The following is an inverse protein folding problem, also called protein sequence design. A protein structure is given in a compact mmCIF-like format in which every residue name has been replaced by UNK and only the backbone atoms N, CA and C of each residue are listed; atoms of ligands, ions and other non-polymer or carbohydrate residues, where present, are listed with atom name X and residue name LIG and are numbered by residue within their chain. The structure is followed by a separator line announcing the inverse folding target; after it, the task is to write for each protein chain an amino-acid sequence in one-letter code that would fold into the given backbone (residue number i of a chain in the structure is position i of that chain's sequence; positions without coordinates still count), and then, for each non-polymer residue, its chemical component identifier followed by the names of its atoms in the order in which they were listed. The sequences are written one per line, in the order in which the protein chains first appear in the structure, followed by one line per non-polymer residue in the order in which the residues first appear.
data_IF_634906090561
#
_entry.id   IF_634906090561
#
_cell.length_a   1.000
_cell.length_b   1.000
_cell.length_c   1.000
_cell.angle_alpha   90.00
_cell.angle_beta   90.00
_cell.angle_gamma   90.00
#
_symmetry.space_group_name_H-M   'P 1'
#
loop_
_entity.id
_entity.type
_entity.pdbx_description
1 polymer ?
#
# COMPACT_ATOMS: atom_id res chain seq x y z
N UNK A 1 3.71 -29.93 11.84
CA UNK A 1 4.49 -28.85 12.69
C UNK A 1 4.54 -27.84 11.52
N UNK A 2 5.03 -28.19 10.23
CA UNK A 2 5.44 -27.26 8.84
C UNK A 2 4.47 -26.07 8.56
N UNK A 3 3.22 -26.23 8.73
CA UNK A 3 1.84 -25.66 9.11
C UNK A 3 1.95 -24.11 10.01
N UNK A 4 2.53 -24.32 10.47
CA UNK A 4 2.52 -23.69 11.78
C UNK A 4 3.72 -22.89 11.89
N UNK A 5 4.87 -23.04 11.19
CA UNK A 5 5.88 -22.21 10.97
C UNK A 5 5.69 -21.05 9.54
N UNK A 6 4.61 -21.85 8.32
CA UNK A 6 4.31 -20.91 7.25
C UNK A 6 3.32 -20.26 7.92
N UNK A 7 2.50 -20.23 8.64
CA UNK A 7 1.41 -19.54 9.45
C UNK A 7 2.55 -18.78 10.06
N UNK A 8 3.37 -18.73 10.86
CA UNK A 8 3.94 -17.33 11.35
C UNK A 8 5.09 -16.70 10.49
N UNK A 9 5.55 -17.14 9.06
CA UNK A 9 5.67 -16.39 8.31
C UNK A 9 4.76 -15.24 7.45
N UNK A 10 3.61 -16.22 7.34
CA UNK A 10 2.42 -15.58 6.57
C UNK A 10 2.10 -14.01 7.57
N UNK A 11 2.03 -14.50 8.70
CA UNK A 11 1.37 -13.03 9.59
C UNK A 11 2.69 -12.61 10.02
N UNK A 12 4.13 -13.00 10.05
CA UNK A 12 4.91 -11.88 10.13
C UNK A 12 5.46 -11.23 8.80
N UNK A 13 4.77 -11.61 7.75
CA UNK A 13 4.82 -10.67 6.56
C UNK A 13 3.79 -9.67 6.97
N UNK A 14 2.43 -10.23 6.85
CA UNK A 14 1.40 -9.28 7.42
C UNK A 14 1.71 -8.26 7.79
N UNK A 15 2.45 -8.22 9.23
CA UNK A 15 3.00 -7.04 10.28
C UNK A 15 3.91 -6.65 9.51
N UNK A 16 4.71 -6.81 8.71
CA UNK A 16 5.85 -6.32 8.67
C UNK A 16 5.20 -5.05 7.06
N UNK A 17 3.89 -6.01 6.20
CA UNK A 17 3.66 -5.04 5.19
C UNK A 17 2.97 -3.74 6.18
N UNK A 18 2.02 -4.48 6.80
CA UNK A 18 1.08 -2.97 7.47
C UNK A 18 1.86 -2.05 8.28
N UNK A 19 3.17 -2.19 8.41
CA UNK A 19 4.11 -1.29 9.52
C UNK A 19 4.31 -0.55 7.89
N UNK A 20 5.20 -1.24 7.24
CA UNK A 20 5.84 -0.25 6.25
C UNK A 20 5.24 0.51 5.37
N UNK A 21 3.86 0.02 5.04
CA UNK A 21 2.61 0.51 4.68
C UNK A 21 1.86 1.60 4.92
N UNK A 22 2.12 0.75 6.25
CA UNK A 22 1.51 1.96 6.88
C UNK A 22 1.70 3.62 7.22
N UNK A 23 2.98 3.59 6.82
CA UNK A 23 4.27 4.68 6.51
C UNK A 23 3.59 5.40 5.98
N UNK A 24 3.63 5.05 4.64
CA UNK A 24 2.74 5.50 3.33
C UNK A 24 1.90 6.30 3.41
N UNK A 25 0.70 5.10 4.59
CA UNK A 25 -0.88 6.24 4.23
C UNK A 25 -0.88 7.27 5.53
N UNK A 26 0.14 6.81 6.42
CA UNK A 26 0.32 8.06 7.35
C UNK A 26 0.61 9.48 6.46
N UNK A 27 1.81 9.41 5.22
CA UNK A 27 2.44 10.36 5.00
C UNK A 27 1.53 10.80 3.98
N UNK A 28 0.63 9.99 3.20
CA UNK A 28 -0.36 10.37 2.53
C UNK A 28 -1.11 11.37 2.72
N UNK A 29 -1.89 11.07 4.39
CA UNK A 29 -2.56 12.18 4.98
C UNK A 29 -1.97 13.07 6.01
N UNK A 30 -0.27 13.23 6.22
CA UNK A 30 0.49 13.93 6.62
C UNK A 30 0.82 15.33 5.75
N UNK A 31 0.81 15.62 4.20
CA UNK A 31 1.28 16.05 3.13
C UNK A 31 0.13 16.95 3.47
N UNK A 32 -1.19 16.09 3.52
CA UNK A 32 -1.96 17.46 3.38
C UNK A 32 -2.75 18.44 4.39
N UNK A 33 -1.78 18.24 5.26
CA UNK A 33 -1.51 19.08 6.63
C UNK A 33 -0.61 19.89 6.78
N UNK A 34 0.50 19.99 6.07
CA UNK A 34 1.80 20.30 6.01
C UNK A 34 1.54 22.13 4.70
N UNK A 35 1.40 23.10 5.50
CA UNK A 35 0.93 24.52 4.88
C UNK A 35 1.68 24.89 4.01
N UNK A 36 2.00 24.30 2.49
CA UNK A 36 2.17 24.06 1.40
C UNK A 36 3.66 24.53 1.48
N UNK A 37 4.27 23.94 2.60
CA UNK A 37 5.75 24.20 2.51
C UNK A 37 6.12 22.60 1.61
N UNK A 38 7.01 22.98 0.66
CA UNK A 38 7.57 22.19 -0.36
C UNK A 38 8.53 21.53 0.09
N UNK A 39 9.56 21.76 1.13
CA UNK A 39 10.53 21.47 1.56
C UNK A 39 10.10 19.97 2.42
N UNK A 40 9.23 20.33 2.89
CA UNK A 40 8.76 19.11 4.32
C UNK A 40 7.95 18.10 4.11
N UNK A 41 7.25 18.41 2.46
CA UNK A 41 6.64 17.61 1.85
C UNK A 41 7.55 16.71 0.64
N UNK A 42 9.02 17.57 0.69
CA UNK A 42 9.42 16.56 0.19
C UNK A 42 10.34 15.33 0.85
N UNK A 43 10.59 15.90 2.01
CA UNK A 43 10.97 14.94 3.42
C UNK A 43 9.86 14.08 3.39
N UNK A 44 8.90 13.84 3.36
CA UNK A 44 7.96 13.34 4.17
C UNK A 44 7.73 11.88 2.38
N UNK A 45 7.76 12.28 1.28
CA UNK A 45 7.82 11.86 0.08
C UNK A 45 9.02 10.73 0.62
N UNK A 46 10.20 11.75 0.34
CA UNK A 46 11.23 11.15 0.58
C UNK A 46 11.54 9.47 1.64
N UNK A 47 10.75 10.24 2.63
CA UNK A 47 10.88 8.83 3.58
C UNK A 47 9.48 7.81 3.40
N UNK A 48 8.62 8.14 2.94
CA UNK A 48 7.90 6.71 2.57
C UNK A 48 8.71 6.28 1.39
N UNK A 49 9.80 6.72 0.68
CA UNK A 49 9.86 6.31 -0.36
C UNK A 49 11.15 4.86 0.30
N UNK A 50 11.71 5.32 1.48
CA UNK A 50 12.83 4.59 2.44
C UNK A 50 11.51 2.84 2.53
N UNK A 51 10.37 3.49 2.88
CA UNK A 51 9.71 2.23 3.16
C UNK A 51 9.40 1.06 1.86
N UNK A 52 9.11 1.74 1.18
CA UNK A 52 9.31 1.15 -0.12
C UNK A 52 9.25 -0.42 -0.22
N UNK A 53 10.71 0.13 -0.15
CA UNK A 53 11.62 -1.51 -0.86
C UNK A 53 11.44 -2.66 0.52
N UNK A 54 11.27 -2.37 2.08
CA UNK A 54 10.88 -3.12 2.75
C UNK A 54 9.58 -3.59 2.71
N UNK A 55 8.62 -3.18 2.67
CA UNK A 55 7.56 -3.06 2.33
C UNK A 55 7.14 -4.42 1.27
N UNK A 56 7.76 -3.98 0.09
CA UNK A 56 8.18 -5.24 -0.75
C UNK A 56 8.78 -6.67 -0.52
N UNK A 57 9.44 -6.32 0.55
CA UNK A 57 10.33 -7.69 1.06
C UNK A 57 9.29 -8.68 1.85
N UNK A 58 8.36 -7.83 2.53
CA UNK A 58 7.41 -7.94 3.53
C UNK A 58 6.02 -8.59 2.69
N UNK A 59 5.96 -8.35 1.53
CA UNK A 59 4.85 -8.99 0.89
C UNK A 59 5.11 -9.65 0.29
N UNK A 60 6.20 -10.09 0.13
CA UNK A 60 7.11 -11.44 -0.72
C UNK A 60 6.97 -12.61 0.35
N UNK A 61 7.53 -12.14 1.57
CA UNK A 61 7.08 -12.68 2.80
C UNK A 61 6.44 -13.56 3.40
N UNK A 62 5.13 -12.27 3.00
CA UNK A 62 3.78 -13.02 3.00
C UNK A 62 3.34 -13.90 2.52
N UNK A 63 3.41 -14.13 1.25
CA UNK A 63 2.78 -14.51 -0.05
C UNK A 63 3.47 -15.98 -0.26
N UNK A 64 5.08 -15.98 0.35
CA UNK A 64 5.41 -17.18 0.35
C UNK A 64 4.81 -17.67 1.26
N UNK A 65 4.90 -17.33 3.03
CA UNK A 65 4.08 -18.08 4.13
C UNK A 65 3.11 -18.31 3.52
N UNK A 66 1.98 -17.42 2.95
CA UNK A 66 0.63 -17.95 2.74
C UNK A 66 0.50 -19.20 1.57
N UNK A 67 1.53 -19.44 0.68
CA UNK A 67 2.03 -20.56 -0.52
C UNK A 67 2.08 -21.33 0.20
N UNK A 68 3.02 -21.30 1.22
CA UNK A 68 3.56 -22.83 1.96
C UNK A 68 2.76 -23.40 2.84
N UNK A 69 1.64 -22.86 3.63
CA UNK A 69 0.61 -22.62 4.01
C UNK A 69 -0.60 -23.26 3.53
N UNK A 70 -0.57 -22.19 2.33
CA UNK A 70 -1.49 -23.42 1.44
C UNK A 70 -1.24 -24.97 0.45
N UNK A 71 -0.10 -25.17 0.27
CA UNK A 71 0.32 -26.64 0.00
C UNK A 71 0.23 -27.59 1.19
N UNK A 72 0.63 -26.96 2.13
CA UNK A 72 0.55 -27.83 3.02
C UNK A 72 -0.61 -28.46 4.17
N UNK A 73 -1.78 -27.76 3.59
CA UNK A 73 -3.63 -28.42 4.02
C UNK A 73 -4.04 -28.51 2.72
N UNK A 74 -3.20 -28.68 1.61
CA UNK A 74 -3.90 -28.70 -0.44
C UNK A 74 -4.95 -27.99 -0.28
N UNK A 75 -4.76 -26.61 -0.23
CA UNK A 75 -5.75 -25.83 -0.19
C UNK A 75 -6.00 -25.16 -1.45
N UNK A 76 -5.32 -25.07 -2.41
CA UNK A 76 -6.07 -25.62 -3.88
C UNK A 76 -6.86 -25.40 -4.40
N UNK A 77 -7.42 -26.52 -4.16
CA UNK A 77 -8.65 -27.11 -4.64
C UNK A 77 -10.14 -25.57 -3.94
N UNK A 78 -9.58 -25.26 -3.03
CA UNK A 78 -10.82 -24.25 -2.60
C UNK A 78 -10.72 -23.26 -3.40
N UNK A 79 -12.06 -22.63 -3.69
CA UNK A 79 -12.00 -21.07 -4.04
C UNK A 79 -12.18 -19.95 -2.88
N UNK A 80 -11.85 -19.91 -1.97
CA UNK A 80 -11.79 -18.99 -1.27
C UNK A 80 -10.12 -18.06 -1.06
N UNK A 81 -9.27 -18.90 -1.25
CA UNK A 81 -7.60 -19.12 -1.95
C UNK A 81 -7.58 -18.00 -2.70
N UNK A 82 -8.36 -18.57 -4.28
CA UNK A 82 -7.84 -17.91 -5.68
C UNK A 82 -9.08 -17.28 -5.36
N UNK A 83 -9.79 -16.62 -4.53
CA UNK A 83 -10.39 -15.53 -5.04
C UNK A 83 -9.94 -14.19 -3.82
N UNK A 84 -9.45 -14.84 -3.01
CA UNK A 84 -8.39 -13.94 -1.97
C UNK A 84 -7.15 -13.09 -2.61
N UNK A 85 -6.56 -14.33 -3.69
CA UNK A 85 -5.31 -13.73 -4.82
C UNK A 85 -6.24 -13.26 -5.44
N UNK A 86 -7.06 -13.38 -6.23
CA UNK A 86 -7.91 -12.43 -6.95
C UNK A 86 -8.27 -11.06 -6.94
N UNK A 87 -8.47 -10.81 -5.66
CA UNK A 87 -8.64 -9.63 -4.33
C UNK A 87 -7.40 -9.11 -4.26
N UNK A 88 -6.42 -9.47 -3.65
CA UNK A 88 -5.23 -9.05 -3.55
C UNK A 88 -4.27 -8.24 -5.16
N UNK A 89 -4.44 -9.07 -5.96
CA UNK A 89 -3.85 -8.97 -7.32
C UNK A 89 -4.88 -7.64 -8.08
N UNK A 90 -5.78 -7.45 -7.84
CA UNK A 90 -7.17 -6.34 -8.16
C UNK A 90 -6.44 -4.84 -7.28
N UNK A 91 -6.86 -5.38 -6.05
CA UNK A 91 -6.68 -4.41 -4.75
C UNK A 91 -5.31 -3.72 -4.99
N UNK A 92 -4.21 -4.39 -5.41
CA UNK A 92 -2.70 -3.92 -5.77
C UNK A 92 -2.88 -3.16 -7.08
N UNK A 93 -3.34 -3.74 -8.21
CA UNK A 93 -4.02 -3.15 -9.25
C UNK A 93 -4.31 -1.79 -9.35
N UNK A 94 -5.23 -1.77 -8.72
CA UNK A 94 -6.17 -0.73 -8.55
C UNK A 94 -5.34 0.64 -7.28
N UNK A 95 -4.77 0.29 -6.37
CA UNK A 95 -3.99 1.31 -5.76
C UNK A 95 -2.50 1.72 -6.70
N UNK A 96 -2.30 0.47 -7.35
CA UNK A 96 -0.59 1.13 -8.16
C UNK A 96 -1.49 2.22 -9.35
N UNK A 97 -2.88 2.08 -10.03
CA UNK A 97 -3.39 2.78 -10.67
C UNK A 97 -3.83 4.41 -10.60
N UNK A 98 -4.02 4.41 -9.47
CA UNK A 98 -4.56 5.85 -8.34
C UNK A 98 -3.16 6.61 -7.82
N UNK A 99 -2.36 5.50 -7.16
CA UNK A 99 -1.25 6.36 -6.04
C UNK A 99 -0.35 6.43 -7.10
N UNK A 100 0.24 5.95 -8.21
CA UNK A 100 1.51 6.29 -8.97
C UNK A 100 1.38 7.28 -9.20
N UNK A 101 0.48 7.89 -10.45
CA UNK A 101 0.23 9.09 -11.08
C UNK A 101 -0.43 10.56 -9.71
N UNK A 102 -0.55 10.09 -8.84
CA UNK A 102 -0.79 10.79 -7.48
C UNK A 102 0.68 11.43 -7.27
N UNK A 103 1.21 10.35 -6.59
CA UNK A 103 2.87 10.67 -6.17
C UNK A 103 3.79 11.81 -7.04
N UNK A 104 3.52 11.04 -8.15
CA UNK A 104 4.19 11.77 -9.45
C UNK A 104 4.27 13.17 -9.54
N UNK A 105 2.86 13.40 -9.72
CA UNK A 105 2.11 15.17 -10.00
C UNK A 105 2.58 15.46 -8.70
N UNK A 106 2.58 15.10 -7.29
CA UNK A 106 3.04 16.30 -6.49
C UNK A 106 4.54 16.11 -6.35
N UNK A 107 5.33 15.11 -6.48
CA UNK A 107 6.42 15.22 -6.33
C UNK A 107 7.57 16.03 -8.10
N UNK A 108 6.43 16.38 -8.75
CA UNK A 108 6.50 17.50 -10.22
C UNK A 108 6.49 18.66 -9.54
N UNK A 109 5.19 18.67 -8.74
CA UNK A 109 5.05 19.85 -8.35
C UNK A 109 5.76 20.58 -7.25
N UNK A 110 6.31 20.00 -6.22
CA UNK A 110 7.29 20.50 -5.27
C UNK A 110 8.53 20.68 -6.36
N UNK A 111 9.07 20.33 -7.48
CA UNK A 111 10.32 20.30 -7.95
C UNK A 111 10.56 21.92 -8.02
N UNK A 112 11.58 22.51 -7.72
CA UNK A 112 11.95 23.84 -8.22
C UNK A 112 12.87 24.02 -8.98
N UNK A 113 12.63 25.44 -10.41
CA UNK A 113 13.57 25.64 -11.35
C UNK A 113 14.83 25.61 -10.73
N UNK A 114 16.01 25.74 -11.55
CA UNK A 114 17.70 26.53 -11.29
C UNK A 114 17.36 27.75 -11.03
N UNK A 115 16.06 28.58 -10.97
CA UNK A 115 16.38 29.85 -10.64
C UNK A 115 15.78 30.15 -9.11
N UNK A 116 14.95 28.75 -7.96
CA UNK A 116 14.82 28.56 -7.16
C UNK A 116 13.50 28.69 -7.32
N UNK A 117 12.71 29.07 -8.01
CA UNK A 117 11.21 29.31 -8.45
C UNK A 117 10.27 27.95 -8.51
N UNK A 118 8.92 27.62 -7.89
CA UNK A 118 8.62 26.13 -7.80
C UNK A 118 7.84 26.36 -9.75
N UNK A 119 8.42 24.96 -10.02
CA UNK A 119 7.68 24.23 -11.00
C UNK A 119 6.05 25.08 -11.36
N UNK A 120 5.49 24.56 -10.41
CA UNK A 120 3.82 24.83 -10.37
C UNK A 120 3.14 25.78 -9.32
N UNK A 121 2.43 26.24 -9.45
CA UNK A 121 1.80 27.59 -8.97
C UNK A 121 1.59 26.39 -7.31
N UNK A 122 1.16 27.54 -6.79
CA UNK A 122 1.10 26.78 -5.01
C UNK A 122 -0.69 26.48 -4.96
N UNK A 123 -1.45 27.18 -5.89
CA UNK A 123 -2.69 27.06 -6.06
C UNK A 123 -3.06 25.25 -6.38
N UNK A 124 -2.09 25.09 -7.72
CA UNK A 124 -1.80 23.51 -8.38
C UNK A 124 -1.51 22.92 -7.00
N UNK A 125 -0.54 23.18 -6.38
CA UNK A 125 -0.03 21.80 -5.27
C UNK A 125 -1.54 21.88 -4.31
N UNK A 126 -2.25 23.18 -4.00
CA UNK A 126 -3.21 22.92 -3.20
C UNK A 126 -4.39 21.90 -3.85
N UNK A 127 -4.87 22.38 -4.92
CA UNK A 127 -5.35 21.60 -5.18
C UNK A 127 -4.84 20.03 -5.56
N UNK A 128 -4.23 19.90 -5.85
CA UNK A 128 -3.57 18.47 -5.89
C UNK A 128 -3.45 17.66 -4.22
N UNK A 129 -3.30 18.83 -3.59
CA UNK A 129 -3.20 17.77 -1.87
C UNK A 129 -4.36 17.63 -1.51
N UNK A 130 -5.34 18.29 -1.81
CA UNK A 130 -7.31 17.87 -1.46
C UNK A 130 -8.06 17.03 -2.22
N UNK A 131 -7.16 16.70 -3.43
CA UNK A 131 -7.90 15.85 -4.42
C UNK A 131 -8.49 14.43 -3.75
N UNK A 132 -9.66 13.60 -4.06
CA UNK A 132 -10.01 12.33 -3.63
C UNK A 132 -9.70 11.61 -3.47
N UNK A 133 -7.88 11.73 -4.39
CA UNK A 133 -7.17 10.82 -4.48
C UNK A 133 -6.72 9.69 -3.10
N UNK A 134 -6.47 10.49 -1.99
CA UNK A 134 -6.28 10.05 -0.74
C UNK A 134 -7.33 9.21 -0.38
N UNK A 135 -8.21 9.55 -0.38
CA UNK A 135 -9.88 8.83 0.22
C UNK A 135 -9.82 7.90 -0.75
N UNK A 136 -9.73 7.84 -1.67
CA UNK A 136 -10.20 6.69 -3.03
C UNK A 136 -8.79 5.46 -2.47
N UNK A 137 -7.78 5.75 -3.03
CA UNK A 137 -6.43 4.86 -2.22
C UNK A 137 -7.04 4.13 -0.73
N UNK A 138 -6.99 4.97 0.27
CA UNK A 138 -7.32 4.34 1.79
C UNK A 138 -8.69 3.41 1.46
N UNK A 139 -9.70 4.01 0.48
CA UNK A 139 -10.94 2.66 0.65
C UNK A 139 -10.25 1.62 -0.22
N UNK A 140 -10.16 1.79 -1.02
CA UNK A 140 -10.06 0.53 -2.01
C UNK A 140 -8.78 -0.45 -0.79
N UNK A 141 -7.73 -0.03 -0.23
CA UNK A 141 -6.69 -0.73 0.98
C UNK A 141 -7.80 -1.45 1.70
N UNK A 142 -8.75 -0.54 2.38
CA UNK A 142 -9.16 -1.31 3.01
C UNK A 142 -10.03 -2.12 3.44
N UNK A 143 -11.13 -2.15 1.92
CA UNK A 143 -11.88 -2.57 1.68
C UNK A 143 -11.26 -3.93 1.15
N UNK A 144 -9.97 -4.57 0.38
CA UNK A 144 -9.28 -5.11 0.16
C UNK A 144 -8.48 -6.08 1.21
N UNK A 145 -7.92 -4.95 2.24
CA UNK A 145 -8.26 -5.86 3.26
C UNK A 145 -8.77 -6.41 4.08
N UNK A 146 -9.99 -5.74 4.39
CA UNK A 146 -11.24 -6.59 4.84
C UNK A 146 -12.01 -7.75 4.34
N UNK A 147 -12.18 -7.71 3.01
CA UNK A 147 -12.38 -9.13 2.14
C UNK A 147 -11.52 -10.22 2.20
N UNK A 148 -10.12 -9.72 2.10
CA UNK A 148 -9.12 -11.21 2.63
C UNK A 148 -8.75 -11.30 3.63
N UNK A 149 -8.98 -10.49 4.79
CA UNK A 149 -9.23 -11.05 6.22
C UNK A 149 -10.46 -11.68 6.70
N UNK A 150 -11.33 -11.64 5.82
CA UNK A 150 -12.80 -12.20 5.91
C UNK A 150 -12.52 -13.84 5.62
N UNK A 151 -12.31 -13.97 4.40
CA UNK A 151 -12.16 -14.97 3.15
C UNK A 151 -11.04 -16.00 4.15
N UNK A 152 -10.10 -15.79 4.54
CA UNK A 152 -9.01 -16.10 5.73
C UNK A 152 -9.16 -17.13 6.90
N UNK A 153 -10.42 -16.36 7.13
CA UNK A 153 -10.74 -16.80 8.41
C UNK A 153 -11.67 -17.11 8.89
N UNK A 154 -13.06 -17.03 7.73
CA UNK A 154 -14.61 -17.79 7.85
C UNK A 154 -14.24 -18.67 6.44
N UNK A 155 -13.44 -18.76 5.59
CA UNK A 155 -13.26 -19.60 4.67
C UNK A 155 -14.69 -20.79 4.40
N UNK A 156 -15.48 -19.47 3.80
CA UNK A 156 -17.45 -19.87 3.39
C UNK A 156 -17.33 -21.03 2.44
N UNK A 157 -16.62 -21.62 1.95
CA UNK A 157 -16.63 -22.11 0.82
C UNK A 157 -15.38 -24.03 1.06
N UNK A 158 -15.78 -25.06 1.30
CA UNK A 158 -15.47 -26.12 1.60
C UNK A 158 -14.54 -26.88 -0.14
#
# INVERSE_FOLDING_TARGET
MAFNWWRLLHLAGIFGFLICHGVSMFVLYRIRNVQLDRSKIGELISFSGLTTMPMYVSMAVLVAGGVGAAVTIDAFSHPWLWLSIAILLITVGLMLAVASPYFKKITAACELRPSGVPRKADEELEALLHSRATTLITAIGSAGLASILYLMIFKPWP
#
